data_IF_491536101119
#
_entry.id   IF_491536101119
#
_cell.length_a   1.000
_cell.length_b   1.000
_cell.length_c   1.000
_cell.angle_alpha   90.00
_cell.angle_beta   90.00
_cell.angle_gamma   90.00
#
_symmetry.space_group_name_H-M   'P 1'
#
loop_
_entity.id
_entity.type
_entity.pdbx_description
1 polymer ?
#
# COMPACT_ATOMS: atom_id res chain seq x y z
N UNK A 1 -22.38 18.57 -6.46
CA UNK A 1 -22.84 18.40 -5.81
C UNK A 1 -23.24 16.56 -5.87
N UNK A 2 -21.96 15.74 -5.67
CA UNK A 2 -22.39 14.83 -5.01
C UNK A 2 -22.44 14.28 -3.86
N UNK A 3 -23.97 14.27 -3.54
CA UNK A 3 -24.10 13.09 -2.56
C UNK A 3 -24.95 11.68 -2.98
N UNK A 4 -23.68 11.21 -3.47
CA UNK A 4 -23.66 9.99 -4.09
C UNK A 4 -24.17 8.69 -2.76
N UNK A 5 -25.29 8.83 -1.99
CA UNK A 5 -25.82 8.02 -1.32
C UNK A 5 -25.58 6.57 -2.03
N UNK A 6 -24.61 5.44 -2.03
CA UNK A 6 -24.46 4.23 -2.30
C UNK A 6 -25.50 3.77 -1.78
N UNK A 7 -26.27 3.25 -3.01
CA UNK A 7 -27.36 2.20 -2.41
C UNK A 7 -26.86 0.85 -1.85
N UNK A 8 -27.25 0.62 -0.10
CA UNK A 8 -26.88 -0.47 0.43
C UNK A 8 -26.96 -1.59 -0.52
N UNK A 9 -28.15 -1.92 -1.24
CA UNK A 9 -28.71 -3.10 -1.98
C UNK A 9 -27.57 -3.74 -2.65
N UNK A 10 -26.50 -2.81 -3.45
CA UNK A 10 -25.61 -2.98 -4.59
C UNK A 10 -24.21 -3.22 -3.91
N UNK A 11 -24.31 -3.59 -2.81
CA UNK A 11 -22.99 -3.97 -1.99
C UNK A 11 -22.79 -5.28 -1.44
N UNK A 12 -24.01 -5.47 -1.06
CA UNK A 12 -24.13 -6.98 -0.36
C UNK A 12 -24.31 -8.11 -1.02
N UNK A 13 -24.58 -7.72 -2.09
CA UNK A 13 -25.24 -9.21 -2.87
C UNK A 13 -24.18 -9.71 -3.85
N UNK A 14 -22.85 -9.59 -3.90
CA UNK A 14 -21.67 -9.63 -5.04
C UNK A 14 -21.10 -10.89 -3.87
N UNK A 15 -20.46 -12.31 -4.49
CA UNK A 15 -19.01 -12.55 -3.86
C UNK A 15 -18.30 -11.96 -4.08
N UNK A 16 -17.27 -12.32 -2.46
CA UNK A 16 -15.97 -11.60 -2.32
C UNK A 16 -15.16 -12.73 -2.84
N UNK A 17 -13.66 -12.38 -4.00
CA UNK A 17 -13.09 -13.39 -4.64
C UNK A 17 -11.53 -12.75 -3.71
N UNK A 18 -10.94 -13.29 -3.54
CA UNK A 18 -9.05 -13.30 -3.09
C UNK A 18 -8.78 -14.17 -3.85
N UNK A 19 -7.39 -13.84 -4.23
CA UNK A 19 -6.36 -14.15 -4.83
C UNK A 19 -5.11 -14.34 -4.45
N UNK A 20 -5.08 -15.82 -3.21
CA UNK A 20 -3.79 -16.38 -3.40
C UNK A 20 -2.53 -16.07 -4.46
N UNK A 21 -1.50 -16.26 -3.53
CA UNK A 21 -0.17 -16.41 -3.95
C UNK A 21 -0.02 -17.92 -4.80
N UNK A 22 0.92 -18.20 -5.79
CA UNK A 22 1.01 -19.31 -6.15
C UNK A 22 1.87 -20.30 -5.35
N UNK A 23 1.68 -21.12 -4.76
CA UNK A 23 2.57 -21.49 -3.61
C UNK A 23 1.72 -21.37 -2.26
N UNK A 24 0.62 -20.60 -1.86
CA UNK A 24 0.04 -20.27 -0.74
C UNK A 24 -0.12 -21.74 0.16
N UNK A 25 -0.38 -21.83 1.30
CA UNK A 25 -0.18 -23.25 2.22
C UNK A 25 -1.87 -23.02 2.70
N UNK A 26 -2.88 -23.61 2.15
CA UNK A 26 -4.50 -23.07 3.14
C UNK A 26 -4.69 -24.04 4.29
N UNK A 27 -4.83 -23.42 5.38
CA UNK A 27 -5.52 -23.30 6.60
C UNK A 27 -6.81 -24.16 6.82
N UNK A 28 -7.37 -24.17 5.96
CA UNK A 28 -8.54 -24.83 6.09
C UNK A 28 -9.16 -25.98 4.61
N UNK A 29 -9.75 -26.68 4.95
CA UNK A 29 -10.66 -27.26 3.84
C UNK A 29 -11.71 -26.92 3.39
N UNK A 30 -11.88 -26.89 2.23
CA UNK A 30 -13.18 -26.53 1.37
C UNK A 30 -14.34 -26.97 0.63
N UNK A 31 -15.17 -26.63 0.78
CA UNK A 31 -15.71 -25.45 1.41
C UNK A 31 -16.24 -25.33 2.83
N UNK A 32 -16.02 -24.13 3.28
CA UNK A 32 -16.35 -24.24 4.60
C UNK A 32 -16.79 -23.23 5.11
N UNK A 33 -17.86 -22.71 6.21
CA UNK A 33 -17.86 -21.60 6.81
C UNK A 33 -16.64 -20.88 7.41
N UNK A 34 -16.87 -19.73 6.83
CA UNK A 34 -15.55 -18.54 7.80
C UNK A 34 -15.98 -17.39 8.47
N UNK A 35 -15.28 -16.61 9.03
CA UNK A 35 -15.92 -15.72 10.08
C UNK A 35 -14.80 -14.83 9.46
N UNK A 36 -15.12 -13.42 9.92
CA UNK A 36 -14.51 -12.03 9.54
C UNK A 36 -13.00 -12.00 9.94
N UNK A 37 -11.82 -12.04 9.51
CA UNK A 37 -10.65 -11.95 10.27
C UNK A 37 -10.33 -13.40 10.09
N UNK A 38 -10.65 -14.92 10.19
CA UNK A 38 -10.37 -15.25 10.17
C UNK A 38 -9.05 -16.16 9.25
N UNK A 39 -8.31 -16.86 9.72
CA UNK A 39 -7.13 -17.20 8.54
C UNK A 39 -7.66 -18.34 7.66
N UNK A 40 -7.29 -17.74 6.77
CA UNK A 40 -7.78 -18.74 5.46
C UNK A 40 -6.61 -19.06 4.65
N UNK A 41 -5.57 -18.71 4.27
CA UNK A 41 -4.02 -19.49 3.30
C UNK A 41 -3.09 -18.74 3.98
N UNK A 42 -2.08 -18.84 4.37
CA UNK A 42 -0.58 -18.34 4.76
C UNK A 42 0.19 -18.19 3.28
N UNK A 43 0.67 -17.34 2.91
CA UNK A 43 1.26 -16.77 1.88
C UNK A 43 3.07 -16.52 2.40
N UNK A 44 3.82 -16.04 1.55
CA UNK A 44 4.77 -16.01 1.74
C UNK A 44 5.00 -14.60 2.43
N UNK A 45 4.19 -13.83 2.19
CA UNK A 45 4.20 -12.43 2.85
C UNK A 45 2.76 -12.35 4.15
N UNK A 46 2.80 -12.56 5.19
CA UNK A 46 1.64 -12.64 6.49
C UNK A 46 0.54 -13.40 5.64
N UNK A 47 -0.66 -13.48 6.47
CA UNK A 47 -2.19 -14.49 5.75
C UNK A 47 -3.25 -13.59 5.53
N UNK A 48 -3.57 -14.03 4.50
CA UNK A 48 -4.76 -14.19 3.87
C UNK A 48 -6.04 -14.41 5.00
N UNK A 49 -6.71 -13.49 5.19
CA UNK A 49 -8.11 -13.28 6.16
C UNK A 49 -9.18 -13.15 5.54
N UNK A 50 -10.27 -13.90 6.07
CA UNK A 50 -11.77 -14.08 5.53
C UNK A 50 -12.26 -12.68 5.66
N UNK A 51 -12.73 -11.77 4.73
CA UNK A 51 -13.01 -9.97 4.42
C UNK A 51 -14.48 -9.96 5.48
N UNK A 52 -15.50 -11.51 5.66
CA UNK A 52 -16.84 -11.36 5.99
C UNK A 52 -17.25 -12.91 6.23
N UNK A 53 -18.62 -13.01 7.18
CA UNK A 53 -18.80 -14.07 7.72
C UNK A 53 -19.05 -14.75 6.46
N UNK A 54 -19.10 -16.33 6.17
CA UNK A 54 -19.89 -16.61 4.94
C UNK A 54 -19.75 -17.87 4.73
N UNK A 55 -19.73 -18.43 3.83
CA UNK A 55 -19.41 -19.98 2.79
C UNK A 55 -17.91 -19.73 2.18
N UNK A 56 -16.90 -20.06 2.18
CA UNK A 56 -15.88 -19.79 1.50
C UNK A 56 -15.69 -21.11 0.84
N UNK A 57 -15.51 -21.44 -0.72
CA UNK A 57 -15.20 -21.84 -1.61
C UNK A 57 -13.95 -21.71 -2.99
N UNK A 58 -13.57 -23.27 -3.11
CA UNK A 58 -13.00 -22.82 -3.90
C UNK A 58 -12.94 -22.67 -5.60
N UNK A 59 -12.89 -22.09 -5.99
CA UNK A 59 -12.29 -21.87 -7.91
C UNK A 59 -11.02 -22.30 -8.63
N UNK A 60 -11.08 -23.41 -9.39
CA UNK A 60 -10.04 -23.58 -10.02
C UNK A 60 -10.12 -22.42 -11.56
N UNK A 61 -9.21 -21.33 -11.43
CA UNK A 61 -9.23 -20.61 -12.69
C UNK A 61 -8.24 -21.72 -13.52
N UNK A 62 -7.68 -20.88 -14.93
CA UNK A 62 -6.61 -21.61 -15.76
C UNK A 62 -5.44 -21.38 -14.67
N UNK A 63 -5.11 -20.38 -14.47
CA UNK A 63 -3.79 -19.86 -13.49
C UNK A 63 -3.49 -19.85 -12.67
N UNK A 64 -4.35 -20.13 -11.50
CA UNK A 64 -5.03 -19.58 -10.33
C UNK A 64 -6.05 -20.17 -9.70
N UNK A 65 -5.86 -20.85 -8.33
CA UNK A 65 -6.81 -20.83 -7.48
C UNK A 65 -7.34 -19.54 -6.95
N UNK A 66 -8.82 -19.62 -6.89
CA UNK A 66 -9.40 -18.11 -6.48
C UNK A 66 -10.21 -18.91 -5.03
N UNK A 67 -10.59 -18.02 -4.00
CA UNK A 67 -11.00 -18.16 -2.89
C UNK A 67 -12.50 -17.07 -3.36
N UNK A 68 -13.82 -17.63 -2.92
CA UNK A 68 -15.03 -17.56 -3.11
C UNK A 68 -15.54 -17.43 -2.19
N UNK A 69 -16.02 -16.10 -1.63
CA UNK A 69 -16.71 -16.24 -0.43
C UNK A 69 -17.90 -15.30 -0.78
N UNK A 70 -19.63 -16.00 -0.15
CA UNK A 70 -20.64 -15.60 -0.43
C UNK A 70 -20.96 -15.45 1.18
N UNK A 71 -21.16 -14.07 1.06
CA UNK A 71 -21.55 -13.56 2.40
C UNK A 71 -22.92 -14.01 3.08
N UNK A 72 -22.72 -14.04 4.22
CA UNK A 72 -24.57 -14.72 5.03
C UNK A 72 -24.61 -13.73 5.88
N UNK A 73 -25.80 -12.71 6.12
CA UNK A 73 -26.23 -12.21 7.48
C UNK A 73 -25.19 -10.61 7.10
N UNK A 74 -25.71 -9.71 8.34
CA UNK A 74 -24.73 -8.57 8.44
C UNK A 74 -23.60 -9.04 9.56
N UNK A 75 -22.25 -8.64 9.37
CA UNK A 75 -21.30 -8.81 10.43
C UNK A 75 -20.91 -7.36 10.52
N UNK A 76 -20.71 -6.76 11.85
CA UNK A 76 -20.44 -5.53 12.39
C UNK A 76 -18.93 -5.88 12.98
N UNK A 77 -18.21 -5.45 12.76
CA UNK A 77 -16.75 -5.63 13.92
C UNK A 77 -16.98 -4.60 15.47
N UNK A 78 -17.32 -5.35 16.06
CA UNK A 78 -17.44 -4.58 17.42
C UNK A 78 -16.90 -3.62 17.80
N UNK A 79 -15.30 -3.51 17.53
CA UNK A 79 -14.48 -2.30 17.26
C UNK A 79 -13.71 -1.67 19.01
N UNK A 80 -14.75 -2.71 20.00
CA UNK A 80 -14.68 -2.48 21.53
C UNK A 80 -12.95 -1.76 21.52
N UNK A 81 -12.70 -0.66 22.15
CA UNK A 81 -11.09 -0.51 22.64
C UNK A 81 -11.11 -1.52 23.57
N UNK A 82 -9.93 -1.82 23.19
CA UNK A 82 -9.51 -2.99 24.52
C UNK A 82 -7.92 -2.67 24.54
N UNK A 83 -7.54 -2.19 25.73
CA UNK A 83 -6.23 -1.82 26.72
C UNK A 83 -5.45 -2.60 27.49
N UNK A 84 -4.67 -3.27 26.71
CA UNK A 84 -3.50 -3.99 28.38
C UNK A 84 -2.72 -3.25 28.19
N UNK A 85 -2.22 -2.52 29.27
CA UNK A 85 -0.79 -1.84 29.70
C UNK A 85 0.25 -2.56 29.60
N UNK A 86 -0.10 -3.86 30.14
CA UNK A 86 1.15 -5.00 29.95
C UNK A 86 1.55 -5.74 28.69
N UNK A 87 0.65 -4.93 27.64
CA UNK A 87 1.14 -6.09 26.41
C UNK A 87 2.26 -5.85 26.41
N UNK A 88 2.88 -7.25 26.24
CA UNK A 88 4.40 -7.35 25.79
C UNK A 88 4.86 -7.60 24.28
N UNK A 89 6.05 -7.39 23.82
CA UNK A 89 6.08 -6.68 22.60
C UNK A 89 5.75 -8.44 21.31
N UNK A 90 6.14 -9.76 22.28
CA UNK A 90 5.24 -10.89 22.00
C UNK A 90 4.23 -11.23 21.52
N UNK A 91 3.46 -10.81 22.57
CA UNK A 91 1.48 -10.81 22.67
C UNK A 91 1.68 -9.97 21.23
N UNK A 92 2.42 -8.62 20.87
CA UNK A 92 1.94 -7.83 19.67
C UNK A 92 2.25 -8.46 18.73
N UNK A 93 3.24 -9.01 18.59
CA UNK A 93 3.60 -9.66 17.56
C UNK A 93 2.55 -10.96 16.99
N UNK A 94 2.48 -11.97 18.25
CA UNK A 94 1.17 -12.81 17.59
C UNK A 94 -0.30 -11.93 17.36
N UNK A 95 -0.43 -10.94 17.88
CA UNK A 95 -1.75 -10.58 17.03
C UNK A 95 -1.43 -9.67 15.94
N UNK A 96 -0.30 -8.87 15.50
CA UNK A 96 -0.07 -8.68 14.29
C UNK A 96 -0.26 -9.77 13.01
N UNK A 97 0.44 -11.13 13.75
CA UNK A 97 0.05 -12.43 12.74
C UNK A 97 -0.98 -12.66 12.16
N UNK A 98 -1.92 -13.09 13.33
CA UNK A 98 -3.71 -13.09 13.87
C UNK A 98 -3.92 -12.12 12.76
N UNK A 99 -3.86 -10.77 12.74
CA UNK A 99 -4.74 -9.95 12.50
C UNK A 99 -4.45 -9.48 10.83
N UNK A 100 -3.41 -10.36 10.27
CA UNK A 100 -3.07 -10.35 8.76
C UNK A 100 -2.36 -9.03 8.31
N UNK A 101 -1.56 -8.68 9.21
CA UNK A 101 -0.64 -7.47 8.99
C UNK A 101 0.52 -7.13 8.50
N UNK A 102 0.73 -6.31 7.61
CA UNK A 102 1.47 -6.17 6.44
C UNK A 102 2.74 -5.00 6.90
N UNK A 103 3.26 -4.52 6.63
CA UNK A 103 3.99 -3.21 6.55
C UNK A 103 3.91 -2.86 5.11
N UNK A 104 3.14 -1.58 5.01
CA UNK A 104 2.53 -1.01 3.33
C UNK A 104 3.83 0.24 3.30
N UNK A 105 5.06 -0.24 4.20
CA UNK A 105 6.06 0.60 4.17
C UNK A 105 7.03 -0.39 3.39
N UNK A 106 7.31 -1.24 4.04
CA UNK A 106 7.96 -2.32 3.04
C UNK A 106 6.98 -3.27 2.73
N UNK A 107 6.37 -3.83 1.44
CA UNK A 107 5.14 -4.52 0.81
C UNK A 107 5.27 -6.00 1.32
N UNK A 108 6.97 -6.26 0.99
CA UNK A 108 7.40 -7.56 1.01
C UNK A 108 7.69 -8.31 2.28
N UNK A 109 6.86 -7.70 3.46
CA UNK A 109 7.66 -8.03 5.11
C UNK A 109 6.20 -7.85 5.80
N UNK A 110 5.56 -8.74 7.02
CA UNK A 110 5.38 -8.74 7.56
C UNK A 110 5.39 -7.88 8.74
N UNK A 111 4.35 -7.01 9.23
CA UNK A 111 4.73 -6.00 10.38
C UNK A 111 5.23 -7.00 11.46
N UNK A 112 4.97 -8.22 11.89
CA UNK A 112 5.06 -8.72 13.20
C UNK A 112 7.15 -9.11 12.51
N UNK A 113 7.44 -9.42 11.47
CA UNK A 113 8.86 -9.55 11.15
C UNK A 113 9.61 -8.25 11.26
N UNK A 114 9.21 -7.13 10.83
CA UNK A 114 9.68 -5.78 10.82
C UNK A 114 9.92 -5.73 12.18
N UNK A 115 9.06 -5.56 13.26
CA UNK A 115 9.24 -5.30 14.80
C UNK A 115 10.17 -6.43 15.11
N UNK A 116 10.36 -7.61 14.65
CA UNK A 116 11.32 -8.98 15.27
C UNK A 116 12.62 -8.92 14.99
N UNK A 117 12.72 -7.96 13.99
CA UNK A 117 14.40 -8.23 13.20
C UNK A 117 14.75 -6.77 13.08
N UNK A 118 14.29 -5.81 14.36
CA UNK A 118 15.00 -4.52 14.72
C UNK A 118 15.65 -5.05 15.74
N UNK A 119 16.70 -4.30 15.59
CA UNK A 119 18.48 -4.14 16.48
C UNK A 119 18.32 -3.10 17.67
N UNK A 120 17.71 -1.99 17.49
CA UNK A 120 17.48 -0.69 18.40
C UNK A 120 18.46 0.47 17.91
N UNK A 121 18.21 0.90 17.30
CA UNK A 121 18.66 2.60 17.23
C UNK A 121 17.68 3.81 16.82
N UNK A 122 16.80 3.51 16.36
CA UNK A 122 16.00 4.80 15.72
C UNK A 122 14.26 3.84 15.17
N UNK A 123 13.44 4.94 15.63
CA UNK A 123 12.01 4.80 16.06
C UNK A 123 11.53 5.91 15.26
N UNK A 124 10.93 5.55 13.75
CA UNK A 124 10.25 6.97 13.39
C UNK A 124 8.86 6.57 12.81
N UNK A 125 8.22 7.58 13.42
CA UNK A 125 6.60 7.33 12.83
C UNK A 125 6.49 8.53 12.30
N UNK A 126 6.30 8.24 10.66
CA UNK A 126 5.72 9.35 10.00
C UNK A 126 4.80 9.49 9.45
N UNK A 127 4.44 10.95 8.99
CA UNK A 127 3.08 11.51 8.95
C UNK A 127 2.95 10.86 7.20
N UNK A 128 3.19 10.72 6.63
CA UNK A 128 3.12 10.27 5.29
C UNK A 128 3.28 8.98 5.09
N UNK A 129 2.39 8.52 3.67
CA UNK A 129 2.25 7.56 2.98
C UNK A 129 3.23 7.77 1.71
N UNK A 130 3.37 6.99 1.46
CA UNK A 130 4.03 6.42 -0.04
C UNK A 130 3.56 7.71 -1.62
N UNK A 131 2.38 8.09 -1.32
CA UNK A 131 2.09 8.49 -2.18
C UNK A 131 0.78 9.64 -1.83
N UNK A 132 0.67 9.83 -0.43
CA UNK A 132 -0.48 10.43 0.26
C UNK A 132 -1.82 10.66 -0.09
N UNK A 133 -2.42 9.48 -0.48
CA UNK A 133 -3.78 9.33 -1.18
C UNK A 133 -4.84 9.99 -0.08
N UNK A 134 -4.24 9.20 0.95
CA UNK A 134 -5.59 9.35 2.13
C UNK A 134 -4.37 10.27 3.51
N UNK A 135 -5.04 11.04 3.91
CA UNK A 135 -4.25 11.77 5.14
C UNK A 135 -4.68 10.94 6.31
N UNK A 136 -3.63 9.92 6.43
CA UNK A 136 -4.36 8.84 7.34
C UNK A 136 -3.43 9.88 9.12
N UNK A 137 -2.50 10.41 9.15
CA UNK A 137 -2.09 11.46 10.06
C UNK A 137 -3.10 12.33 10.85
N UNK A 138 -4.19 13.16 9.56
CA UNK A 138 -4.98 13.50 10.47
C UNK A 138 -6.45 12.72 11.17
N UNK A 139 -6.55 11.40 10.33
CA UNK A 139 -7.75 10.22 10.69
C UNK A 139 -6.47 9.65 12.29
N UNK A 140 -5.64 9.42 12.51
CA UNK A 140 -5.10 9.11 13.52
C UNK A 140 -5.70 10.09 14.77
N UNK A 141 -4.88 11.50 14.21
CA UNK A 141 -5.07 12.36 15.16
C UNK A 141 -6.39 12.75 15.40
N UNK A 142 -7.19 12.45 14.79
CA UNK A 142 -8.47 12.61 15.12
C UNK A 142 -9.90 11.79 15.56
N UNK A 143 -8.99 10.25 15.76
CA UNK A 143 -10.13 9.20 15.75
C UNK A 143 -9.22 7.79 17.07
N UNK A 144 -7.75 8.52 16.65
CA UNK A 144 -6.54 7.41 17.25
C UNK A 144 -5.83 7.94 18.39
N UNK A 145 -6.06 9.35 18.74
CA UNK A 145 -4.94 10.20 19.06
C UNK A 145 -4.41 9.94 20.74
N UNK A 146 -5.44 8.83 21.48
CA UNK A 146 -5.10 8.30 22.84
C UNK A 146 -4.28 6.93 22.44
N UNK A 147 -4.72 5.88 21.45
CA UNK A 147 -4.42 4.81 21.49
C UNK A 147 -2.85 5.14 20.66
N UNK A 148 -2.60 6.21 19.77
CA UNK A 148 -0.88 6.44 19.35
C UNK A 148 0.03 6.59 20.67
N UNK A 149 -0.61 7.42 21.39
CA UNK A 149 -0.22 7.94 22.62
C UNK A 149 0.15 6.24 23.67
N UNK A 150 -1.27 5.67 23.64
CA UNK A 150 -0.48 4.38 24.84
C UNK A 150 0.74 3.65 23.69
N UNK A 151 0.45 3.65 22.40
CA UNK A 151 1.17 3.19 21.60
C UNK A 151 2.80 3.50 21.93
N UNK A 152 2.75 5.03 21.65
CA UNK A 152 4.34 5.36 22.40
C UNK A 152 4.68 4.90 23.53
N UNK A 153 3.99 4.59 24.72
CA UNK A 153 4.20 3.81 25.96
C UNK A 153 4.82 2.25 25.59
N UNK A 154 3.92 1.39 24.89
CA UNK A 154 4.49 0.15 24.48
C UNK A 154 5.60 0.59 23.74
N UNK A 155 6.37 1.11 22.78
CA UNK A 155 7.64 1.20 21.85
C UNK A 155 8.48 1.75 23.04
N UNK A 156 8.56 2.08 24.45
CA UNK A 156 9.67 2.71 24.61
C UNK A 156 9.91 1.51 26.09
N UNK A 157 8.87 0.77 26.17
CA UNK A 157 9.05 -0.46 26.42
C UNK A 157 9.72 -1.54 26.46
N UNK A 158 9.07 -2.03 24.43
CA UNK A 158 9.59 -3.07 24.02
C UNK A 158 11.09 -2.49 23.61
N UNK A 159 11.40 -1.67 23.45
CA UNK A 159 12.68 -0.68 22.66
C UNK A 159 13.29 0.11 23.60
N UNK A 160 13.57 0.14 24.86
CA UNK A 160 14.03 1.63 26.07
C UNK A 160 15.37 1.57 25.08
N UNK A 161 16.17 1.35 24.71
CA UNK A 161 17.54 1.94 24.02
C UNK A 161 17.22 2.70 22.39
N UNK A 162 16.01 2.68 22.32
CA UNK A 162 16.13 3.28 20.99
C UNK A 162 15.32 4.74 21.13
N UNK A 163 15.79 5.89 20.33
CA UNK A 163 15.29 7.19 19.65
C UNK A 163 13.85 7.16 19.06
N UNK A 164 13.22 7.81 19.70
CA UNK A 164 11.84 7.54 18.98
C UNK A 164 11.65 8.91 18.68
N UNK A 165 11.13 9.18 17.46
CA UNK A 165 10.73 10.35 16.31
C UNK A 165 9.66 10.02 16.15
N UNK A 166 8.43 10.80 16.82
CA UNK A 166 7.09 10.81 16.19
C UNK A 166 6.90 12.29 15.65
N UNK A 167 6.30 12.11 14.47
CA UNK A 167 5.73 13.01 13.21
C UNK A 167 4.36 13.21 13.50
N UNK A 168 3.42 11.53 14.10
CA UNK A 168 2.26 11.83 14.08
C UNK A 168 2.08 13.50 14.74
N UNK A 169 2.07 13.33 16.06
CA UNK A 169 1.95 14.41 17.23
C UNK A 169 3.12 16.24 16.25
N UNK A 170 4.42 15.46 16.31
CA UNK A 170 5.04 16.37 16.15
C UNK A 170 5.05 17.04 14.43
N UNK A 171 5.57 18.03 14.31
CA UNK A 171 5.58 18.35 13.00
C UNK A 171 6.90 18.27 12.69
N UNK A 172 6.91 17.88 10.99
CA UNK A 172 8.20 18.02 10.21
C UNK A 172 9.21 18.99 10.03
N UNK A 173 10.51 18.78 9.64
CA UNK A 173 11.09 19.99 9.08
C UNK A 173 11.08 20.84 8.05
N UNK A 174 9.78 20.12 7.45
CA UNK A 174 9.39 21.04 6.14
C UNK A 174 7.99 21.29 5.91
N UNK A 175 7.74 22.54 5.81
CA UNK A 175 6.05 22.64 5.56
C UNK A 175 4.84 22.06 4.56
N UNK A 176 5.27 21.12 3.54
CA UNK A 176 4.03 20.24 2.92
C UNK A 176 4.65 19.20 2.05
N UNK A 177 4.02 18.60 2.26
CA UNK A 177 4.00 16.88 1.40
C UNK A 177 4.51 17.11 0.45
N UNK A 178 5.80 16.71 -0.58
CA UNK A 178 6.28 16.50 -1.68
C UNK A 178 6.58 15.09 -1.64
N UNK A 179 5.98 14.93 -3.55
CA UNK A 179 6.47 13.50 -3.74
C UNK A 179 8.44 13.51 -3.95
N UNK A 180 9.05 12.28 -3.28
CA UNK A 180 8.63 10.75 -3.06
C UNK A 180 8.98 10.97 -1.17
N UNK A 181 8.68 12.27 -0.44
CA UNK A 181 8.43 11.89 1.02
C UNK A 181 8.30 11.11 1.72
N UNK A 182 7.01 10.19 1.18
CA UNK A 182 6.40 9.23 1.85
C UNK A 182 6.88 7.75 1.84
N UNK A 183 8.46 8.10 1.22
CA UNK A 183 9.06 6.69 1.23
C UNK A 183 10.41 6.28 2.43
N UNK A 184 10.10 5.57 2.83
CA UNK A 184 11.19 5.69 4.48
C UNK A 184 12.42 5.92 4.05
N UNK A 185 13.58 5.63 3.29
CA UNK A 185 14.65 5.73 2.84
C UNK A 185 14.85 7.56 2.71
N UNK A 186 14.34 8.16 1.86
CA UNK A 186 14.03 9.36 1.05
C UNK A 186 13.39 10.21 2.49
N UNK A 187 12.49 9.77 3.04
CA UNK A 187 11.72 10.52 4.74
C UNK A 187 12.95 10.54 5.53
N UNK A 188 13.46 9.70 6.04
CA UNK A 188 14.73 9.74 6.74
C UNK A 188 15.78 10.30 6.74
N UNK A 189 16.12 10.77 5.31
CA UNK A 189 17.21 11.47 4.54
C UNK A 189 17.03 12.80 4.55
N UNK A 190 15.80 13.51 4.17
CA UNK A 190 15.57 14.26 4.26
C UNK A 190 14.76 14.89 5.86
N UNK A 191 14.36 14.50 6.47
CA UNK A 191 13.87 14.67 7.81
C UNK A 191 14.59 14.77 8.68
N UNK A 192 15.81 13.82 9.09
CA UNK A 192 16.72 13.23 10.04
C UNK A 192 18.63 13.58 9.68
N UNK A 193 18.39 13.90 8.41
CA UNK A 193 19.82 13.78 7.78
C UNK A 193 20.64 12.24 7.57
N UNK A 194 19.59 11.69 7.89
CA UNK A 194 20.41 10.29 7.62
C UNK A 194 20.48 9.90 6.48
N UNK A 195 22.11 9.01 5.91
CA UNK A 195 22.00 8.88 4.89
C UNK A 195 22.35 7.07 4.63
N UNK A 196 22.05 6.54 5.60
CA UNK A 196 22.48 5.20 5.45
C UNK A 196 20.80 4.60 6.08
N UNK A 197 19.52 3.85 5.32
CA UNK A 197 18.44 3.50 5.60
C UNK A 197 18.88 1.64 6.03
N UNK A 198 18.72 1.38 6.78
CA UNK A 198 18.72 0.21 7.59
C UNK A 198 17.28 -0.42 7.87
N UNK A 199 16.23 -1.36 7.49
CA UNK A 199 15.38 -1.71 8.64
C UNK A 199 15.89 -2.39 9.83
N UNK A 200 16.68 -3.22 9.81
CA UNK A 200 17.02 -3.61 10.92
C UNK A 200 17.52 -2.61 12.23
N UNK A 201 17.79 -1.50 11.46
CA UNK A 201 18.35 -0.51 12.85
C UNK A 201 17.40 0.44 12.78
N UNK A 202 16.75 0.64 11.92
CA UNK A 202 15.45 1.99 11.67
C UNK A 202 14.05 1.43 11.54
N UNK A 203 13.32 1.44 12.80
CA UNK A 203 12.01 0.85 12.78
C UNK A 203 11.18 1.74 11.85
N UNK A 204 10.57 2.43 10.60
CA UNK A 204 10.37 2.91 10.26
C UNK A 204 8.45 2.46 9.98
N UNK A 205 7.57 3.33 10.49
CA UNK A 205 6.37 3.05 10.50
C UNK A 205 5.36 4.31 9.77
N UNK A 206 4.84 4.34 8.61
CA UNK A 206 4.34 5.31 7.71
C UNK A 206 2.48 5.18 9.03
N UNK A 207 1.85 6.43 8.06
CA UNK A 207 0.83 6.48 9.02
C UNK A 207 -0.67 5.77 8.87
N UNK A 208 -0.56 5.12 7.59
CA UNK A 208 -1.59 3.87 7.28
C UNK A 208 -1.02 2.66 7.93
N UNK A 209 0.11 2.20 7.79
CA UNK A 209 0.65 1.04 8.59
C UNK A 209 0.50 1.37 10.39
N UNK A 210 0.54 2.39 10.46
CA UNK A 210 -0.22 3.11 12.39
C UNK A 210 -1.76 2.80 12.46
N UNK A 211 -2.04 3.51 11.69
CA UNK A 211 -3.76 2.88 11.81
C UNK A 211 -4.08 1.67 11.50
N UNK A 212 -3.65 0.91 10.75
CA UNK A 212 -4.07 -0.88 10.94
C UNK A 212 -3.17 -1.03 12.29
N UNK A 213 -2.39 -0.87 12.48
CA UNK A 213 -1.92 -1.32 13.94
C UNK A 213 -2.55 -1.38 15.08
N UNK A 214 -3.51 -0.13 14.73
CA UNK A 214 -3.81 0.34 16.46
C UNK A 214 -5.11 -0.60 15.99
N UNK A 215 -5.72 -0.52 14.87
CA UNK A 215 -6.69 -1.15 15.15
C UNK A 215 -6.83 -2.61 15.37
N UNK A 216 -5.96 -3.38 14.97
CA UNK A 216 -5.29 -4.99 15.00
C UNK A 216 -5.16 -5.01 16.84
N UNK A 217 -4.28 -4.34 17.20
CA UNK A 217 -3.65 -4.26 19.04
C UNK A 217 -4.77 -3.98 19.98
N UNK A 218 -5.77 -2.50 19.65
CA UNK A 218 -6.39 -2.09 20.09
C UNK A 218 -8.11 -2.43 20.21
N UNK A 219 -8.45 -2.31 18.84
CA UNK A 219 -10.11 -2.74 18.66
C UNK A 219 -10.44 -3.73 18.21
N UNK A 220 -9.27 -5.01 17.83
CA UNK A 220 -9.39 -6.49 17.63
C UNK A 220 -9.92 -6.47 16.27
N UNK A 221 -9.65 -5.28 15.12
CA UNK A 221 -9.83 -5.20 14.16
C UNK A 221 -8.89 -5.53 12.88
N UNK A 222 -8.87 -7.04 12.51
CA UNK A 222 -7.89 -7.39 11.53
C UNK A 222 -7.41 -6.73 10.19
N UNK A 223 -6.59 -7.05 9.42
CA UNK A 223 -6.56 -6.49 8.44
C UNK A 223 -7.03 -6.89 7.22
N UNK A 224 -8.87 -6.44 7.22
CA UNK A 224 -9.61 -7.20 5.79
C UNK A 224 -10.32 -5.89 5.23
N UNK A 225 -9.78 -4.42 6.01
CA UNK A 225 -10.64 -3.57 4.86
C UNK A 225 -9.36 -2.38 4.82
N UNK A 226 -9.51 -1.66 3.68
CA UNK A 226 -8.87 -0.66 3.56
C UNK A 226 -9.17 0.96 3.11
N UNK A 227 -8.78 1.99 3.45
CA UNK A 227 -9.35 3.50 2.51
C UNK A 227 -9.05 3.45 1.25
N UNK A 228 -9.58 3.38 0.30
CA UNK A 228 -9.17 3.21 -1.23
C UNK A 228 -9.52 4.57 -1.48
N UNK A 229 -8.65 5.90 -2.30
CA UNK A 229 -9.01 7.32 -2.90
C UNK A 229 -9.18 7.10 -3.72
N UNK A 230 -10.04 7.49 -4.45
CA UNK A 230 -10.68 8.08 -6.28
C UNK A 230 -10.60 9.28 -6.63
N UNK A 231 -9.86 8.63 -7.74
CA UNK A 231 -9.43 10.21 -8.86
C UNK A 231 -9.79 9.70 -9.81
N UNK A 232 -10.10 11.14 -10.44
CA UNK A 232 -10.79 11.03 -12.26
C UNK A 232 -9.85 11.96 -13.20
N UNK A 233 -9.62 11.54 -14.25
CA UNK A 233 -8.46 11.96 -15.06
C UNK A 233 -9.68 12.69 -16.29
N UNK A 234 -9.48 13.54 -16.61
CA UNK A 234 -10.52 13.99 -17.41
C UNK A 234 -10.00 13.85 -18.76
N UNK A 235 -11.06 14.30 -19.76
CA UNK A 235 -10.24 14.20 -20.93
C UNK A 235 -9.32 15.55 -21.59
N UNK A 236 -9.63 16.09 -20.76
CA UNK A 236 -8.19 17.50 -20.38
C UNK A 236 -7.20 17.68 -20.14
N UNK A 237 -7.01 16.05 -19.54
CA UNK A 237 -5.94 15.91 -18.47
C UNK A 237 -6.14 16.03 -16.92
N UNK A 238 -7.07 16.94 -16.72
CA UNK A 238 -7.62 17.74 -15.47
C UNK A 238 -7.73 16.48 -14.64
N UNK A 239 -6.99 16.33 -13.38
CA UNK A 239 -7.02 15.36 -12.31
C UNK A 239 -7.97 16.11 -11.28
N UNK A 240 -9.16 15.34 -11.07
CA UNK A 240 -9.89 15.52 -9.63
C UNK A 240 -9.77 14.18 -8.55
N UNK A 241 -10.22 14.71 -7.59
CA UNK A 241 -10.11 13.28 -6.33
C UNK A 241 -11.62 13.98 -5.27
N UNK A 242 -11.74 12.89 -5.31
CA UNK A 242 -13.30 12.08 -4.68
C UNK A 242 -12.70 13.10 -2.86
N UNK A 243 -13.71 13.42 -2.88
CA UNK A 243 -13.70 13.75 -0.85
C UNK A 243 -13.24 13.16 -0.14
N UNK A 244 -13.86 12.30 -0.24
CA UNK A 244 -14.10 11.46 0.80
C UNK A 244 -13.12 9.48 0.17
N UNK A 245 -12.18 9.52 0.92
CA UNK A 245 -11.74 7.34 0.39
C UNK A 245 -13.10 6.97 0.58
N UNK A 246 -13.38 5.97 0.06
CA UNK A 246 -14.15 4.93 0.09
C UNK A 246 -12.94 3.54 0.82
N UNK A 247 -13.74 2.77 1.70
CA UNK A 247 -13.83 1.62 2.45
C UNK A 247 -13.78 0.59 1.99
N UNK A 248 -13.05 -0.36 1.62
CA UNK A 248 -13.58 -1.38 1.10
C UNK A 248 -12.80 -2.81 1.53
N UNK A 249 -13.26 -3.69 1.26
CA UNK A 249 -13.15 -4.86 2.21
C UNK A 249 -12.55 -5.73 1.27
N UNK A 250 -11.16 -6.73 1.31
CA UNK A 250 -10.16 -7.50 0.36
C UNK A 250 -11.21 -8.45 -0.33
N UNK A 251 -10.74 -8.61 -1.35
CA UNK A 251 -12.02 -9.29 -2.39
C UNK A 251 -12.97 -8.74 -2.90
N UNK A 252 -13.78 -7.52 -2.97
CA UNK A 252 -14.73 -7.16 -2.52
C UNK A 252 -14.69 -6.91 -4.44
N UNK A 253 -15.33 -7.27 -5.00
CA UNK A 253 -15.97 -6.85 -6.31
C UNK A 253 -16.02 -4.88 -6.86
N UNK A 254 -15.58 -4.72 -7.39
CA UNK A 254 -15.41 -3.18 -7.94
C UNK A 254 -16.64 -3.36 -9.32
N UNK A 255 -17.82 -4.41 -9.74
CA UNK A 255 -18.79 -3.70 -10.54
C UNK A 255 -19.52 -2.77 -10.33
N UNK A 256 -19.96 -2.77 -8.64
CA UNK A 256 -21.01 -1.68 -8.94
C UNK A 256 -20.59 -0.30 -9.25
N UNK A 257 -19.25 -0.39 -9.25
CA UNK A 257 -18.53 1.54 -9.45
C UNK A 257 -18.51 1.44 -10.67
N UNK A 258 -17.93 0.80 -11.18
CA UNK A 258 -17.40 0.22 -12.46
C UNK A 258 -18.65 0.60 -13.65
N UNK A 259 -19.65 -0.02 -13.34
CA UNK A 259 -21.00 -0.11 -13.72
C UNK A 259 -21.46 1.10 -13.77
N UNK A 260 -21.14 1.80 -12.51
CA UNK A 260 -21.58 3.20 -12.36
C UNK A 260 -20.73 4.21 -13.26
N UNK A 261 -19.50 4.35 -13.12
CA UNK A 261 -18.48 5.38 -13.58
C UNK A 261 -18.06 4.71 -15.32
N UNK A 262 -18.93 3.50 -15.80
CA UNK A 262 -18.09 3.20 -17.36
C UNK A 262 -18.72 4.27 -18.62
N UNK A 263 -19.62 4.87 -18.52
CA UNK A 263 -20.14 5.55 -19.43
C UNK A 263 -19.07 7.26 -19.34
N UNK A 264 -18.87 7.31 -18.44
CA UNK A 264 -18.01 8.71 -17.98
C UNK A 264 -16.48 8.20 -18.28
N UNK A 265 -16.23 7.27 -17.58
CA UNK A 265 -14.32 6.53 -17.56
C UNK A 265 -14.43 5.35 -17.59
N UNK A 266 -14.51 5.05 -19.25
CA UNK A 266 -14.32 3.66 -19.83
C UNK A 266 -13.15 2.98 -19.34
N UNK A 267 -12.17 3.40 -18.11
CA UNK A 267 -10.57 2.75 -18.25
C UNK A 267 -10.61 3.45 -16.83
N UNK A 268 -10.03 2.51 -15.95
CA UNK A 268 -8.98 2.69 -15.00
C UNK A 268 -7.85 2.43 -14.38
N UNK A 269 -7.16 2.54 -13.58
CA UNK A 269 -5.99 1.88 -13.03
C UNK A 269 -5.84 2.04 -11.83
N UNK A 270 -4.75 1.40 -11.07
CA UNK A 270 -4.74 1.49 -9.69
C UNK A 270 -3.46 2.16 -9.00
N UNK A 271 -3.21 2.99 -7.88
CA UNK A 271 -1.67 3.17 -7.31
C UNK A 271 -1.60 4.88 -7.75
N UNK A 272 -0.91 5.45 -7.86
CA UNK A 272 -0.58 6.47 -8.85
C UNK A 272 0.07 6.00 -10.27
N UNK A 273 0.37 7.07 -10.92
CA UNK A 273 1.61 7.27 -12.14
C UNK A 273 2.49 7.03 -12.29
N UNK A 274 3.06 7.38 -10.68
CA UNK A 274 4.21 7.04 -10.73
C UNK A 274 4.56 5.22 -10.54
N UNK A 275 3.77 4.69 -10.37
CA UNK A 275 3.93 3.01 -9.96
C UNK A 275 3.65 2.36 -11.13
N UNK A 276 3.72 3.03 -12.36
CA UNK A 276 3.25 2.26 -13.69
C UNK A 276 2.22 1.17 -13.80
N UNK A 277 1.42 1.12 -13.33
CA UNK A 277 0.63 0.26 -13.37
C UNK A 277 -0.71 -0.29 -14.74
N UNK A 278 -0.96 -1.65 -14.90
CA UNK A 278 -1.37 -1.41 -16.20
C UNK A 278 -3.13 -0.92 -15.72
N UNK A 279 -3.20 -0.66 -17.51
CA UNK A 279 -4.98 0.23 -17.43
C UNK A 279 -5.57 -1.22 -17.99
N UNK A 280 -7.35 -0.46 -17.23
CA UNK A 280 -8.03 -2.08 -17.24
C UNK A 280 -9.11 -0.73 -17.76
N UNK A 281 -10.36 -2.00 -18.35
CA UNK A 281 -11.78 -1.93 -19.06
C UNK A 281 -12.69 -1.62 -17.99
N UNK A 282 -13.44 -0.38 -17.64
CA UNK A 282 -14.32 -0.29 -16.87
C UNK A 282 -15.42 -1.31 -17.03
N UNK A 283 -16.06 -1.77 -18.12
CA UNK A 283 -16.18 -3.14 -18.94
C UNK A 283 -16.10 -4.65 -18.05
N UNK A 284 -14.33 -4.87 -17.40
CA UNK A 284 -14.45 -6.38 -17.40
C UNK A 284 -14.44 -6.33 -15.49
N UNK A 285 -14.89 -7.59 -15.15
CA UNK A 285 -14.66 -7.80 -13.42
C UNK A 285 -13.54 -7.54 -13.32
N UNK A 286 -13.54 -6.64 -11.81
CA UNK A 286 -12.25 -6.60 -11.03
C UNK A 286 -12.55 -6.48 -9.63
N UNK A 287 -11.86 -7.26 -8.80
CA UNK A 287 -11.94 -7.56 -7.41
C UNK A 287 -11.08 -6.88 -6.85
N UNK A 288 -11.10 -5.81 -5.65
CA UNK A 288 -10.20 -5.64 -4.49
C UNK A 288 -9.19 -6.11 -3.80
N UNK A 289 -7.41 -6.19 -4.37
CA UNK A 289 -6.66 -6.19 -3.33
C UNK A 289 -6.36 -5.50 -2.43
N UNK A 290 -6.32 -5.48 -1.10
CA UNK A 290 -6.23 -4.21 -0.19
C UNK A 290 -4.75 -3.91 0.17
N UNK A 291 -3.98 -5.20 0.06
CA UNK A 291 -2.51 -5.17 -0.15
C UNK A 291 -1.55 -4.60 -0.83
N UNK A 292 -2.17 -4.86 -2.57
CA UNK A 292 -1.76 -4.04 -3.36
C UNK A 292 -2.37 -2.70 -3.90
N UNK A 293 -3.50 -2.64 -3.55
CA UNK A 293 -4.43 -1.34 -3.94
C UNK A 293 -4.58 -0.66 -2.93
N UNK A 294 -3.82 1.30 -3.10
CA UNK A 294 -4.18 2.20 -2.59
C UNK A 294 -5.40 3.33 -2.54
N UNK A 295 -5.12 3.10 -4.06
CA UNK A 295 -6.40 4.21 -5.19
C UNK A 295 -6.84 3.48 -6.29
N UNK A 296 -7.68 4.25 -6.59
CA UNK A 296 -8.81 3.96 -8.11
C UNK A 296 -8.43 5.01 -8.84
N UNK A 297 -7.66 5.25 -10.51
CA UNK A 297 -7.77 6.24 -11.10
C UNK A 297 -8.77 5.85 -12.24
N UNK A 298 -10.26 6.42 -12.53
CA UNK A 298 -10.97 6.73 -13.35
C UNK A 298 -10.05 7.44 -14.76
N UNK A 299 -10.22 6.87 -15.92
CA UNK A 299 -9.90 7.98 -16.83
C UNK A 299 -10.85 7.73 -18.03
N UNK A 300 -10.98 9.22 -18.12
CA UNK A 300 -12.16 9.63 -19.07
C UNK A 300 -11.66 8.99 -21.15
N UNK A 301 -10.38 9.49 -21.25
CA UNK A 301 -9.88 9.70 -22.17
C UNK A 301 -9.73 7.93 -22.65
N UNK A 302 -9.33 8.26 -24.23
CA UNK A 302 -8.49 6.72 -24.61
C UNK A 302 -7.10 6.54 -24.08
N UNK A 303 -6.83 5.45 -23.45
CA UNK A 303 -5.60 5.28 -23.37
C UNK A 303 -4.98 5.28 -24.53
N UNK A 304 -3.64 6.33 -24.87
CA UNK A 304 -3.36 6.05 -25.58
C UNK A 304 -1.36 5.50 -25.16
N UNK A 305 -1.38 4.15 -26.54
CA UNK A 305 -0.52 3.72 -26.11
C UNK A 305 0.98 4.22 -26.64
N UNK A 306 1.77 4.61 -25.42
CA UNK A 306 2.85 5.46 -25.85
C UNK A 306 3.88 4.37 -26.63
N UNK A 307 4.28 4.82 -27.72
CA UNK A 307 5.38 3.99 -28.16
C UNK A 307 6.75 4.54 -27.63
N UNK A 308 7.43 4.12 -26.95
CA UNK A 308 9.26 4.12 -26.58
C UNK A 308 9.71 4.80 -27.98
N UNK A 309 10.35 6.24 -27.65
CA UNK A 309 10.96 6.95 -28.15
C UNK A 309 12.65 6.80 -28.18
N UNK A 310 13.30 6.93 -29.07
CA UNK A 310 15.04 7.00 -29.05
C UNK A 310 15.21 7.86 -27.44
N UNK A 311 15.81 8.20 -26.54
CA UNK A 311 16.65 8.77 -25.89
C UNK A 311 17.33 10.13 -26.72
N UNK A 312 16.78 11.42 -25.55
CA UNK A 312 17.38 12.44 -26.56
C UNK A 312 18.18 13.05 -25.70
N UNK A 313 18.64 12.44 -24.53
CA UNK A 313 19.67 12.74 -23.63
C UNK A 313 19.39 14.52 -23.10
N UNK A 314 18.43 14.32 -22.81
CA UNK A 314 17.67 15.67 -22.14
C UNK A 314 18.77 15.66 -20.28
N UNK A 315 18.29 14.53 -19.80
CA UNK A 315 19.12 14.25 -18.45
C UNK A 315 17.61 14.69 -17.34
N UNK A 316 17.04 14.56 -17.93
CA UNK A 316 15.45 15.12 -17.04
C UNK A 316 15.03 14.01 -15.75
N UNK A 317 15.87 12.90 -16.31
CA UNK A 317 15.81 11.64 -15.14
C UNK A 317 16.58 11.35 -14.18
N UNK A 318 17.73 11.96 -14.71
CA UNK A 318 18.95 12.49 -13.68
C UNK A 318 18.49 13.68 -12.78
N UNK A 319 18.43 15.02 -13.28
CA UNK A 319 18.19 16.10 -12.78
C UNK A 319 17.21 16.08 -11.74
N UNK A 320 16.18 15.03 -12.29
CA UNK A 320 14.95 15.55 -10.94
C UNK A 320 15.40 14.13 -10.03
N UNK A 321 16.34 13.44 -10.02
CA UNK A 321 16.36 11.87 -9.15
C UNK A 321 16.62 12.69 -7.58
N UNK A 322 15.97 12.53 -6.74
CA UNK A 322 16.14 12.76 -5.45
C UNK A 322 16.95 12.43 -4.67
N UNK A 323 17.55 10.97 -4.79
CA UNK A 323 18.63 10.11 -4.99
C UNK A 323 19.74 10.04 -6.00
N UNK A 324 20.00 10.92 -6.50
CA UNK A 324 20.95 11.64 -7.52
C UNK A 324 22.01 10.10 -8.07
N UNK A 325 20.44 9.27 -8.40
CA UNK A 325 21.50 7.80 -8.25
C UNK A 325 21.50 7.63 -10.37
N UNK A 326 21.44 9.02 -11.01
CA UNK A 326 21.80 8.57 -12.71
C UNK A 326 21.02 7.74 -13.49
N UNK A 327 19.58 7.42 -13.38
CA UNK A 327 18.97 6.86 -14.34
C UNK A 327 19.37 6.93 -15.66
N UNK A 328 19.56 7.79 -16.60
CA UNK A 328 19.88 7.93 -18.00
C UNK A 328 21.21 7.06 -18.14
N UNK A 329 22.01 6.38 -17.19
CA UNK A 329 23.53 5.83 -17.56
C UNK A 329 22.40 4.30 -17.82
N UNK A 330 21.28 4.00 -17.33
CA UNK A 330 20.80 3.09 -17.89
C UNK A 330 20.45 2.19 -19.35
N UNK A 331 20.62 4.05 -20.36
CA UNK A 331 20.02 3.80 -21.83
C UNK A 331 21.14 4.18 -22.41
N UNK A 332 22.01 5.48 -21.73
CA UNK A 332 22.70 5.37 -22.69
C UNK A 332 24.22 4.97 -22.55
N UNK A 333 24.77 4.59 -21.04
CA UNK A 333 26.21 4.08 -20.85
C UNK A 333 26.69 5.00 -20.09
N UNK A 334 26.55 6.38 -19.99
CA UNK A 334 27.17 7.39 -19.61
C UNK A 334 27.33 7.56 -18.15
N UNK A 335 28.18 6.73 -17.52
CA UNK A 335 28.27 6.98 -15.96
C UNK A 335 27.94 6.06 -14.80
N UNK A 336 27.90 5.98 -14.11
CA UNK A 336 27.03 5.23 -13.25
C UNK A 336 26.08 5.12 -12.46
N UNK A 337 25.03 3.92 -12.43
CA UNK A 337 23.99 3.93 -12.25
C UNK A 337 23.96 3.72 -10.60
N UNK A 338 23.50 3.92 -9.56
CA UNK A 338 23.59 3.80 -7.90
C UNK A 338 22.09 3.02 -7.86
N UNK A 339 22.60 1.59 -8.02
CA UNK A 339 20.88 1.12 -8.14
C UNK A 339 20.79 0.65 -6.45
N UNK A 340 21.87 0.48 -5.33
CA UNK A 340 21.21 0.70 -4.13
C UNK A 340 20.85 1.95 -3.35
N UNK A 341 21.21 2.98 -4.06
CA UNK A 341 20.33 4.05 -3.30
C UNK A 341 18.91 4.43 -4.36
N UNK A 342 18.52 4.08 -5.29
CA UNK A 342 17.63 4.14 -5.60
C UNK A 342 16.07 3.44 -5.02
N UNK A 343 15.28 4.28 -4.66
CA UNK A 343 14.02 3.89 -3.84
C UNK A 343 12.90 3.75 -5.23
N UNK A 344 12.88 3.02 -6.42
CA UNK A 344 12.22 3.05 -7.55
C UNK A 344 10.63 3.82 -7.45
N UNK A 345 11.23 5.14 -7.01
CA UNK A 345 9.95 6.44 -6.92
C UNK A 345 9.48 6.74 -8.16
N UNK A 346 9.82 6.07 -9.06
CA UNK A 346 9.41 6.20 -10.76
C UNK A 346 9.37 7.80 -11.45
N UNK A 347 9.66 8.38 -10.79
CA UNK A 347 10.27 9.92 -11.18
C UNK A 347 11.23 10.11 -12.87
N UNK A 348 11.60 9.36 -12.83
CA UNK A 348 12.25 9.14 -14.12
C UNK A 348 11.88 8.48 -15.09
N UNK A 349 10.67 8.09 -14.90
CA UNK A 349 9.61 7.11 -15.78
C UNK A 349 8.59 8.54 -16.54
N UNK A 350 8.52 8.96 -15.12
CA UNK A 350 7.08 10.32 -15.55
C UNK A 350 7.69 11.04 -16.24
N UNK A 351 8.53 11.31 -15.97
CA UNK A 351 9.36 12.96 -16.47
C UNK A 351 9.78 12.41 -17.72
N UNK A 352 10.21 11.35 -18.34
CA UNK A 352 10.68 10.77 -19.54
C UNK A 352 9.98 11.42 -20.44
N UNK A 353 10.52 12.22 -21.90
CA UNK A 353 9.53 12.79 -23.05
C UNK A 353 9.96 11.95 -23.82
N UNK A 354 10.71 11.33 -24.06
CA UNK A 354 10.84 9.70 -24.83
C UNK A 354 10.11 8.73 -24.04
N UNK A 355 9.23 8.77 -23.16
CA UNK A 355 8.36 7.77 -23.04
C UNK A 355 9.03 6.03 -22.56
N UNK A 356 10.59 6.33 -21.79
CA UNK A 356 11.21 4.90 -21.58
C UNK A 356 10.63 4.60 -20.58
N UNK A 357 10.27 3.65 -20.14
CA UNK A 357 10.32 3.09 -18.93
C UNK A 357 11.09 2.46 -18.03
N UNK A 358 11.48 3.56 -17.22
CA UNK A 358 13.34 3.92 -16.41
C UNK A 358 13.02 3.25 -15.28
N UNK A 359 12.07 2.82 -14.63
CA UNK A 359 11.65 2.15 -13.46
C UNK A 359 11.70 1.00 -13.75
N UNK A 360 11.02 0.55 -15.09
CA UNK A 360 11.04 -0.79 -15.00
C UNK A 360 12.98 -1.41 -15.62
N UNK A 361 13.27 -0.70 -16.13
CA UNK A 361 14.91 -0.98 -16.06
C UNK A 361 15.75 -0.88 -15.02
N UNK A 362 15.31 -0.17 -14.27
CA UNK A 362 16.11 -0.63 -12.99
C UNK A 362 15.62 -1.06 -11.68
N UNK A 363 14.90 -1.88 -11.74
CA UNK A 363 14.28 -3.02 -11.46
C UNK A 363 14.87 -4.28 -11.98
N UNK A 364 14.70 -4.61 -13.32
CA UNK A 364 15.80 -5.41 -13.93
C UNK A 364 17.01 -5.49 -13.61
N UNK A 365 17.78 -4.73 -13.21
CA UNK A 365 19.11 -3.85 -12.67
C UNK A 365 19.27 -4.64 -11.11
N UNK A 366 18.21 -4.18 -10.43
CA UNK A 366 18.21 -4.34 -8.84
C UNK A 366 17.90 -6.07 -8.35
N UNK A 367 16.76 -6.78 -9.48
CA UNK A 367 17.33 -8.17 -9.61
C UNK A 367 17.83 -8.60 -10.16
N UNK A 368 19.13 -8.29 -10.72
CA UNK A 368 19.47 -9.26 -11.46
C UNK A 368 19.51 -9.59 -12.85
N UNK A 369 18.42 -9.45 -13.29
CA UNK A 369 18.38 -9.87 -14.92
C UNK A 369 18.98 -8.76 -16.01
N UNK A 370 19.25 -7.69 -15.29
CA UNK A 370 20.51 -7.38 -16.38
C UNK A 370 20.95 -6.86 -15.44
N UNK A 371 22.49 -6.49 -16.38
CA UNK A 371 23.46 -6.11 -16.31
C UNK A 371 23.78 -4.09 -15.94
N UNK A 372 24.13 -4.02 -15.10
CA UNK A 372 24.79 -2.37 -15.10
C UNK A 372 25.86 -2.41 -16.22
N UNK A 373 25.58 -1.29 -17.02
CA UNK A 373 26.06 -0.40 -17.62
C UNK A 373 27.16 0.41 -17.15
N UNK A 374 28.29 -0.56 -16.39
CA UNK A 374 29.32 0.12 -15.77
C UNK A 374 30.59 0.34 -16.88
N UNK A 375 30.29 1.51 -17.69
CA UNK A 375 31.30 2.08 -18.38
C UNK A 375 32.19 3.66 -18.12
#
# INVERSE_FOLDING_TARGET
>A
MVHGKFSRKTVLEEPFTLFPEPGAVYLKEFPTRVYAGEALVRQSVGTLLSPVDGIASLIQGEHSTKIRIVQDGSFQLSGEIQVDPSLKLEQALEKMDESGLVSLDFPDTTLSSLFKTFQSSLIVLSPYTKTQPVDFREIILEECRELHIQFLEYIKIWFPESIIKDYIISSVPFRKYEYPVGFPEYFVKKALSEKTFQKENILYLGPETLYHLYRALFKKIPYIERHISIYYVEKNGGLKKEESPIKFRDGQSLSFLLLEKKKEYPNFTFNSFFDGGEFHSSSEEYFLDIYKHHSIIFVAGKIREWKELPCTECGECTYNCPLECNPISLVTGQGRFFANACIECGICTFLCPSGIPLRDKIRDVKNGTRENLDV
#
